data_IF_666538638692
#
_entry.id   IF_666538638692
#
_cell.length_a   1.000
_cell.length_b   1.000
_cell.length_c   1.000
_cell.angle_alpha   90.00
_cell.angle_beta   90.00
_cell.angle_gamma   90.00
#
_symmetry.space_group_name_H-M   'P 1'
#
loop_
_entity.id
_entity.type
_entity.pdbx_description
1 polymer ?
#
# COMPACT_ATOMS: atom_id res chain seq x y z
N UNK A 1 -11.31 6.91 -2.83
CA UNK A 1 -11.26 8.00 -1.72
C UNK A 1 -11.49 9.43 -1.99
N UNK A 2 -12.02 9.71 -3.22
CA UNK A 2 -12.24 11.31 -3.75
C UNK A 2 -11.49 11.78 -3.67
N UNK A 3 -10.03 11.56 -3.79
CA UNK A 3 -8.76 11.97 -4.02
C UNK A 3 -8.14 12.99 -5.24
N UNK A 4 -8.29 14.37 -4.34
CA UNK A 4 -8.04 15.67 -5.60
C UNK A 4 -6.79 16.19 -5.55
N UNK A 5 -6.25 16.84 -6.98
CA UNK A 5 -5.28 17.60 -6.88
C UNK A 5 -5.49 18.83 -7.88
N UNK A 6 -5.00 19.59 -6.70
CA UNK A 6 -5.26 20.67 -8.04
C UNK A 6 -3.83 20.87 -8.45
N UNK A 7 -4.56 21.66 -10.51
CA UNK A 7 -3.44 21.25 -10.95
C UNK A 7 -3.69 23.31 -12.12
N UNK A 8 -3.34 23.86 -11.42
CA UNK A 8 -3.08 25.45 -12.02
C UNK A 8 -2.71 25.42 -12.98
N UNK A 9 -1.68 24.89 -13.64
CA UNK A 9 -0.78 24.82 -14.58
C UNK A 9 -1.33 24.46 -16.10
N UNK A 10 -2.35 23.11 -15.61
CA UNK A 10 -2.78 23.19 -16.53
C UNK A 10 -3.94 23.96 -17.56
N UNK A 11 -4.63 24.74 -16.77
CA UNK A 11 -5.00 26.10 -17.70
C UNK A 11 -4.52 27.17 -18.12
N UNK A 12 -3.56 27.38 -18.35
CA UNK A 12 -2.46 28.35 -18.73
C UNK A 12 -2.29 27.80 -20.09
N UNK A 13 -2.83 29.57 -20.62
CA UNK A 13 -3.05 29.77 -22.36
C UNK A 13 -1.77 30.48 -22.40
N UNK A 14 -0.95 30.71 -21.57
CA UNK A 14 0.36 31.43 -22.15
C UNK A 14 1.60 30.62 -22.94
N UNK A 15 1.78 31.39 -23.91
CA UNK A 15 2.62 31.11 -25.20
C UNK A 15 4.23 31.13 -24.71
N UNK A 16 4.77 31.45 -24.12
CA UNK A 16 5.97 31.33 -23.32
C UNK A 16 6.77 29.93 -22.83
N UNK A 17 8.02 29.18 -23.14
CA UNK A 17 8.50 28.29 -23.35
C UNK A 17 8.66 27.65 -21.86
N UNK A 18 8.78 28.64 -21.07
CA UNK A 18 8.92 28.19 -19.75
C UNK A 18 7.43 27.85 -19.00
N UNK A 19 6.38 28.13 -19.54
CA UNK A 19 5.11 27.91 -19.54
C UNK A 19 4.24 27.00 -19.97
N UNK A 20 4.90 26.59 -21.04
CA UNK A 20 4.36 25.37 -22.20
C UNK A 20 4.86 24.22 -21.34
N UNK A 21 6.24 24.24 -20.59
CA UNK A 21 6.71 23.07 -19.94
C UNK A 21 6.28 22.62 -18.66
N UNK A 22 5.65 23.94 -18.00
CA UNK A 22 5.14 23.54 -16.73
C UNK A 22 3.42 22.71 -17.13
N UNK A 23 2.96 23.44 -17.93
CA UNK A 23 1.70 22.68 -18.67
C UNK A 23 1.66 21.53 -18.83
N UNK A 24 3.07 21.07 -19.97
CA UNK A 24 3.40 19.76 -19.81
C UNK A 24 3.64 18.63 -18.39
N UNK A 25 3.75 19.06 -18.03
CA UNK A 25 4.04 18.96 -16.47
C UNK A 25 2.63 18.10 -15.92
N UNK A 26 2.07 19.63 -15.86
CA UNK A 26 0.53 19.25 -15.07
C UNK A 26 -0.08 18.37 -16.13
N UNK A 27 -0.08 18.40 -17.55
CA UNK A 27 -0.76 16.96 -17.64
C UNK A 27 -0.47 15.92 -17.75
N UNK A 28 1.10 15.51 -17.74
CA UNK A 28 1.46 14.50 -16.69
C UNK A 28 0.86 14.03 -15.90
N UNK A 29 0.77 14.99 -14.59
CA UNK A 29 0.51 15.25 -13.45
C UNK A 29 -1.13 14.68 -13.35
N UNK A 30 -1.77 14.81 -14.48
CA UNK A 30 -3.24 14.83 -13.96
C UNK A 30 -3.62 13.79 -14.61
N UNK A 31 -2.59 12.81 -15.40
CA UNK A 31 -2.48 11.82 -16.03
C UNK A 31 -2.52 10.96 -14.77
N UNK A 32 -1.22 10.81 -14.35
CA UNK A 32 -0.96 9.70 -13.39
C UNK A 32 -1.17 9.77 -11.88
N UNK A 33 -1.36 11.12 -11.49
CA UNK A 33 -2.00 11.08 -10.09
C UNK A 33 -3.63 10.49 -9.74
N UNK A 34 -4.37 10.39 -10.68
CA UNK A 34 -5.20 9.19 -10.43
C UNK A 34 -5.22 8.18 -10.42
N UNK A 35 -4.16 7.24 -11.14
CA UNK A 35 -3.62 6.30 -11.08
C UNK A 35 -2.71 5.74 -10.45
N UNK A 36 -1.97 6.93 -9.81
CA UNK A 36 -1.09 6.32 -8.20
C UNK A 36 -2.14 6.49 -7.01
N UNK A 37 -2.90 7.55 -6.84
CA UNK A 37 -3.76 7.39 -5.95
C UNK A 37 -4.83 6.58 -5.62
N UNK A 38 -5.43 5.97 -7.00
CA UNK A 38 -6.15 4.64 -6.44
C UNK A 38 -5.33 3.18 -6.72
N UNK A 39 -4.17 3.18 -6.94
CA UNK A 39 -3.16 1.86 -6.50
C UNK A 39 -3.28 2.34 -4.70
N UNK A 40 -2.72 3.50 -4.82
CA UNK A 40 -2.42 4.02 -2.81
C UNK A 40 -3.60 3.63 -2.12
N UNK A 41 -4.70 3.77 -2.99
CA UNK A 41 -6.05 3.66 -1.68
C UNK A 41 -6.67 2.20 -2.08
N UNK A 42 -6.49 1.32 -2.72
CA UNK A 42 -6.24 0.14 -2.96
C UNK A 42 -5.44 -0.43 -1.67
N UNK A 43 -3.81 -0.35 -1.48
CA UNK A 43 -2.98 -0.56 -0.56
C UNK A 43 -3.21 -0.23 0.98
N UNK A 44 -4.15 1.04 0.85
CA UNK A 44 -3.97 1.62 2.18
C UNK A 44 -5.47 0.85 2.78
N UNK A 45 -6.45 0.59 2.03
CA UNK A 45 -7.52 -0.98 2.46
C UNK A 45 -7.51 -1.40 3.00
N UNK A 46 -6.35 -2.03 2.08
CA UNK A 46 -6.09 -3.80 2.79
C UNK A 46 -4.91 -3.75 3.75
N UNK A 47 -4.12 -2.52 4.38
CA UNK A 47 -3.52 -2.02 4.96
C UNK A 47 -4.26 -1.81 6.54
N UNK A 48 -5.06 -1.53 6.31
CA UNK A 48 -6.37 -1.14 7.14
C UNK A 48 -6.79 -1.85 7.70
N UNK A 49 -7.55 -3.09 6.98
CA UNK A 49 -8.04 -4.18 6.80
C UNK A 49 -6.96 -5.19 8.28
N UNK A 50 -5.81 -5.42 7.27
CA UNK A 50 -5.19 -6.37 8.16
C UNK A 50 -4.41 -5.80 9.81
N UNK A 51 -4.25 -4.72 9.80
CA UNK A 51 -4.08 -4.16 11.23
C UNK A 51 -5.54 -3.65 11.81
N UNK A 52 -6.65 -4.44 11.39
CA UNK A 52 -7.80 -4.50 12.48
C UNK A 52 -8.13 -5.59 12.96
N UNK A 53 -7.42 -6.53 12.01
CA UNK A 53 -7.88 -8.15 12.44
C UNK A 53 -7.64 -8.28 13.57
N UNK A 54 -8.97 -8.97 13.83
CA UNK A 54 -8.74 -9.43 15.50
C UNK A 54 -8.42 -10.83 15.48
N UNK A 55 -8.23 -11.88 14.62
CA UNK A 55 -7.52 -13.08 14.45
C UNK A 55 -6.06 -12.93 14.07
N UNK A 56 -5.63 -12.13 13.60
CA UNK A 56 -3.71 -11.65 13.74
C UNK A 56 -3.77 -11.01 15.30
N UNK A 57 -4.43 -10.30 15.71
CA UNK A 57 -4.06 -10.07 16.87
C UNK A 57 -3.97 -10.93 18.02
N UNK A 58 -5.22 -11.69 18.10
CA UNK A 58 -5.39 -12.57 18.55
C UNK A 58 -3.96 -13.61 18.77
N UNK A 59 -3.74 -13.98 17.72
CA UNK A 59 -2.18 -14.64 17.47
C UNK A 59 -1.11 -14.17 17.94
N UNK A 60 -0.99 -12.16 18.22
CA UNK A 60 -0.47 -11.92 18.93
C UNK A 60 0.86 -11.22 17.70
N UNK A 61 0.42 -11.13 16.72
CA UNK A 61 1.02 -10.60 15.21
C UNK A 61 0.35 -8.89 15.34
N UNK A 62 1.56 -8.28 15.12
CA UNK A 62 1.27 -6.54 15.03
C UNK A 62 1.87 -6.33 13.68
N UNK A 63 1.74 -5.11 12.87
CA UNK A 63 1.82 -4.67 12.35
C UNK A 63 3.22 -3.76 11.97
N UNK A 64 4.19 -3.82 12.08
CA UNK A 64 5.55 -3.37 12.37
C UNK A 64 5.96 -1.62 11.74
N UNK A 65 5.67 -1.64 10.35
CA UNK A 65 5.92 -0.63 9.15
C UNK A 65 5.36 -1.13 7.87
N UNK A 66 4.96 -0.24 7.20
CA UNK A 66 4.50 -0.22 5.71
C UNK A 66 5.87 0.74 5.10
N UNK A 67 6.17 0.01 3.81
CA UNK A 67 7.29 0.40 2.91
C UNK A 67 6.86 -0.16 1.40
N UNK A 68 6.32 1.29 0.95
CA UNK A 68 6.31 0.60 -0.57
C UNK A 68 4.47 0.46 -0.61
N UNK A 69 4.50 -0.73 -1.24
CA UNK A 69 3.66 -1.92 -1.47
C UNK A 69 3.46 -3.14 -0.54
N UNK A 70 4.68 -2.98 0.14
CA UNK A 70 5.05 -4.01 1.79
C UNK A 70 4.33 -4.08 2.50
N UNK A 71 3.80 -4.50 3.60
CA UNK A 71 3.80 -4.46 4.63
C UNK A 71 4.38 -5.75 5.37
N UNK A 72 5.18 -5.20 6.45
CA UNK A 72 5.66 -5.94 7.64
C UNK A 72 5.25 -6.03 9.23
N UNK A 73 4.90 -7.37 9.48
CA UNK A 73 4.39 -7.98 10.49
C UNK A 73 5.70 -8.40 11.29
N UNK A 74 5.29 -8.66 12.75
CA UNK A 74 5.97 -9.44 13.53
C UNK A 74 5.07 -10.19 14.53
N UNK A 75 5.16 -11.38 14.73
CA UNK A 75 4.51 -12.45 15.84
C UNK A 75 5.27 -13.41 16.14
N UNK A 76 4.29 -14.30 17.21
CA UNK A 76 4.98 -15.54 17.14
C UNK A 76 5.13 -16.60 16.25
N UNK A 77 6.16 -17.45 16.21
CA UNK A 77 6.75 -18.45 15.05
C UNK A 77 6.13 -19.42 15.24
N UNK A 78 5.09 -19.79 16.62
CA UNK A 78 4.18 -20.85 16.18
C UNK A 78 2.93 -20.65 15.16
N UNK A 79 2.20 -19.69 15.07
CA UNK A 79 1.46 -19.26 14.59
C UNK A 79 1.68 -18.44 12.73
N UNK A 80 3.08 -18.40 12.76
CA UNK A 80 3.62 -17.59 11.41
C UNK A 80 2.88 -18.20 10.36
N UNK A 81 2.33 -19.41 9.93
CA UNK A 81 2.08 -20.10 8.94
C UNK A 81 0.26 -19.40 9.09
N UNK A 82 -0.78 -19.24 9.68
CA UNK A 82 -1.66 -19.39 9.82
C UNK A 82 -1.71 -17.68 9.76
N UNK A 83 -0.98 -17.18 10.44
CA UNK A 83 -0.74 -15.50 10.06
C UNK A 83 -0.87 -15.05 8.33
N UNK A 84 0.25 -15.92 8.23
CA UNK A 84 0.39 -15.63 6.34
C UNK A 84 -0.86 -16.30 5.68
N UNK A 85 -1.31 -16.85 5.87
CA UNK A 85 -2.56 -17.93 5.36
C UNK A 85 -4.13 -16.99 5.18
N UNK A 86 -3.87 -16.23 6.40
CA UNK A 86 -5.14 -15.17 6.92
C UNK A 86 -4.71 -13.32 6.13
N UNK A 87 -3.41 -13.14 6.06
CA UNK A 87 -3.37 -12.06 5.23
C UNK A 87 -3.34 -12.27 3.83
N UNK A 88 -3.04 -13.04 3.23
CA UNK A 88 -2.68 -13.69 1.78
C UNK A 88 -4.69 -13.44 1.28
N UNK A 89 -5.08 -14.56 2.06
CA UNK A 89 -6.93 -14.49 1.84
C UNK A 89 -7.46 -12.77 1.58
N UNK A 90 -7.18 -11.76 2.48
CA UNK A 90 -7.75 -10.96 3.13
C UNK A 90 -6.99 -9.63 1.42
N UNK A 91 -5.99 -9.84 1.07
CA UNK A 91 -5.32 -9.04 -0.12
C UNK A 91 -6.00 -9.58 -1.19
N UNK A 92 -6.07 -10.91 -1.37
CA UNK A 92 -6.83 -11.58 -2.64
C UNK A 92 -8.89 -11.01 -2.74
N UNK A 93 -9.30 -10.71 -1.12
CA UNK A 93 -10.74 -10.35 -1.30
C UNK A 93 -10.39 -7.91 -1.56
N UNK A 94 -9.46 -7.81 -2.16
CA UNK A 94 -9.21 -6.31 -2.32
C UNK A 94 -8.81 -6.40 -3.53
N UNK A 95 -8.97 -7.39 -4.60
CA UNK A 95 -8.59 -7.49 -5.94
C UNK A 95 -6.75 -7.08 -5.93
N UNK A 96 -6.21 -6.73 -4.95
CA UNK A 96 -4.64 -7.04 -4.89
C UNK A 96 -4.24 -8.13 -5.27
N UNK A 97 -3.48 -8.60 -6.33
CA UNK A 97 -2.60 -9.64 -5.86
C UNK A 97 -0.93 -9.96 -5.57
N UNK A 98 -1.28 -9.84 -4.08
CA UNK A 98 -0.46 -10.20 -2.97
C UNK A 98 0.58 -11.49 -3.38
N UNK A 99 1.62 -11.18 -2.38
CA UNK A 99 2.34 -12.59 -1.87
C UNK A 99 2.07 -12.27 -0.39
N UNK A 100 1.93 -13.35 0.30
CA UNK A 100 2.86 -13.41 1.97
C UNK A 100 3.71 -14.23 1.89
N UNK A 101 5.13 -14.12 2.45
CA UNK A 101 6.05 -14.70 2.65
C UNK A 101 6.39 -14.29 4.19
N UNK A 102 6.69 -15.79 4.93
CA UNK A 102 7.43 -16.31 5.96
C UNK A 102 8.55 -15.82 6.20
N UNK A 103 9.20 -15.32 6.85
CA UNK A 103 10.57 -14.96 7.06
C UNK A 103 10.98 -15.65 8.67
N UNK A 104 11.85 -16.61 8.98
CA UNK A 104 11.98 -17.08 10.23
C UNK A 104 12.97 -16.48 10.64
N UNK A 105 13.20 -15.65 11.61
CA UNK A 105 14.31 -14.85 12.64
C UNK A 105 15.13 -15.84 13.51
N UNK A 106 16.19 -15.41 13.88
CA UNK A 106 16.60 -16.35 15.27
C UNK A 106 16.26 -15.61 16.53
N UNK A 107 15.65 -14.63 16.60
CA UNK A 107 14.95 -14.47 17.66
C UNK A 107 13.51 -14.91 17.78
N UNK A 108 13.20 -15.17 19.09
CA UNK A 108 11.22 -15.61 19.34
C UNK A 108 10.43 -14.95 18.78
N UNK A 109 10.68 -14.10 17.50
CA UNK A 109 9.56 -13.23 16.93
C UNK A 109 9.90 -13.35 15.68
N UNK A 110 9.17 -14.04 14.67
CA UNK A 110 9.31 -14.42 13.41
C UNK A 110 8.95 -13.06 12.77
N UNK A 111 9.04 -12.60 11.14
CA UNK A 111 8.50 -11.53 10.33
C UNK A 111 7.78 -12.42 9.31
N UNK A 112 6.78 -11.52 9.11
CA UNK A 112 5.72 -11.19 8.25
C UNK A 112 6.25 -10.67 6.66
N UNK A 113 6.41 -10.70 6.32
CA UNK A 113 6.48 -9.59 4.89
C UNK A 113 5.21 -9.87 4.15
N UNK A 114 4.25 -9.01 3.91
CA UNK A 114 3.37 -9.23 2.76
C UNK A 114 3.46 -8.07 1.89
N UNK A 115 4.19 -8.89 0.60
CA UNK A 115 4.39 -8.19 -0.68
C UNK A 115 2.89 -8.03 -1.63
#
# INVERSE_FOLDING_TARGET
MGRYRMLPDAKTESKGFSQQKAKSHAERAAINTPIQGAAADVVMRAMLNIHRDEQLRAMGWEMVCQIHDEIIMEGPADCAKEACMCTHGQLDGESVRGTAQCTFGSRRQDRVVVV
#
